data_IF_082379853855
#
_entry.id   IF_082379853855
#
_cell.length_a   1.000
_cell.length_b   1.000
_cell.length_c   1.000
_cell.angle_alpha   90.00
_cell.angle_beta   90.00
_cell.angle_gamma   90.00
#
_symmetry.space_group_name_H-M   'P 1'
#
loop_
_entity.id
_entity.type
_entity.pdbx_description
1 polymer ?
#
# COMPACT_ATOMS: atom_id res chain seq x y z
N UNK A 1 -17.78 -31.66 21.72
CA UNK A 1 -19.12 -31.80 22.54
C UNK A 1 -19.62 -30.24 22.06
N UNK A 2 -20.77 -30.24 21.77
CA UNK A 2 -21.63 -28.99 21.26
C UNK A 2 -22.06 -28.48 22.31
N UNK A 3 -21.58 -27.00 22.23
CA UNK A 3 -21.93 -26.12 23.53
C UNK A 3 -23.52 -25.53 23.24
N UNK A 4 -23.96 -26.14 24.82
CA UNK A 4 -25.53 -25.60 25.03
C UNK A 4 -25.63 -24.99 25.67
N UNK A 5 -26.07 -23.77 25.48
CA UNK A 5 -26.29 -22.52 26.19
C UNK A 5 -27.74 -22.41 26.79
N UNK A 6 -28.65 -23.63 26.76
CA UNK A 6 -29.71 -23.66 27.77
C UNK A 6 -29.52 -24.60 28.99
N UNK A 7 -28.40 -25.61 28.98
CA UNK A 7 -28.47 -26.67 30.02
C UNK A 7 -28.30 -25.77 31.38
N UNK A 8 -29.15 -26.18 32.18
CA UNK A 8 -29.29 -26.02 34.22
C UNK A 8 -27.77 -26.71 34.39
N UNK A 9 -26.34 -26.38 34.96
CA UNK A 9 -25.34 -26.57 34.75
C UNK A 9 -25.95 -26.80 36.54
N UNK A 10 -25.18 -28.10 37.09
CA UNK A 10 -25.45 -28.28 38.72
C UNK A 10 -24.31 -28.25 39.13
N UNK A 11 -24.17 -27.67 40.60
CA UNK A 11 -22.95 -27.93 41.42
C UNK A 11 -21.83 -29.40 41.11
N UNK A 12 -22.23 -29.89 40.56
CA UNK A 12 -21.02 -31.08 40.46
C UNK A 12 -20.27 -31.23 38.85
N UNK A 13 -20.43 -30.22 38.10
CA UNK A 13 -20.05 -29.93 36.90
C UNK A 13 -18.60 -29.40 36.94
N UNK A 14 -17.50 -30.41 36.58
CA UNK A 14 -16.39 -29.72 36.53
C UNK A 14 -16.72 -28.82 34.90
N UNK A 15 -16.26 -27.30 35.47
CA UNK A 15 -16.13 -26.58 34.88
C UNK A 15 -14.91 -25.99 34.47
N UNK A 16 -13.84 -26.38 35.24
CA UNK A 16 -12.20 -25.81 34.58
C UNK A 16 -11.98 -25.94 33.20
N UNK A 17 -12.50 -27.00 32.47
CA UNK A 17 -12.29 -26.56 30.94
C UNK A 17 -13.27 -25.61 30.05
N UNK A 18 -14.22 -24.92 30.97
CA UNK A 18 -15.40 -23.87 30.41
C UNK A 18 -14.93 -22.55 30.96
N UNK A 19 -13.85 -22.50 32.04
CA UNK A 19 -13.73 -21.39 32.55
C UNK A 19 -11.87 -21.50 32.16
N UNK A 20 -11.52 -22.37 31.80
CA UNK A 20 -9.87 -21.81 30.31
C UNK A 20 -10.19 -21.61 29.54
N UNK A 21 -11.28 -22.09 28.71
CA UNK A 21 -11.89 -21.63 27.44
C UNK A 21 -12.31 -19.98 27.67
N UNK A 22 -12.69 -19.86 28.41
CA UNK A 22 -13.61 -18.19 28.74
C UNK A 22 -12.47 -17.47 29.15
N UNK A 23 -11.21 -17.92 30.12
CA UNK A 23 -9.94 -17.28 30.42
C UNK A 23 -9.25 -16.87 28.67
N UNK A 24 -9.03 -18.07 28.11
CA UNK A 24 -8.61 -18.07 26.60
C UNK A 24 -9.07 -17.03 25.56
N UNK A 25 -10.40 -16.59 25.97
CA UNK A 25 -11.40 -15.80 25.03
C UNK A 25 -10.93 -14.28 25.05
N UNK A 26 -11.05 -14.25 26.55
CA UNK A 26 -10.94 -13.07 26.82
C UNK A 26 -9.45 -12.03 26.71
N UNK A 27 -8.31 -13.51 27.13
CA UNK A 27 -7.22 -13.53 26.73
C UNK A 27 -6.97 -12.89 25.56
N UNK A 28 -7.35 -13.23 24.66
CA UNK A 28 -6.90 -13.55 22.91
C UNK A 28 -7.95 -12.23 22.67
N UNK A 29 -8.93 -11.89 23.29
CA UNK A 29 -9.83 -10.66 22.59
C UNK A 29 -9.10 -9.18 23.13
N UNK A 30 -8.24 -9.49 24.73
CA UNK A 30 -7.60 -8.35 25.00
C UNK A 30 -6.43 -7.90 24.01
N UNK A 31 -5.76 -8.89 23.73
CA UNK A 31 -3.97 -8.93 22.82
C UNK A 31 -4.91 -8.37 21.34
N UNK A 32 -5.64 -9.13 20.85
CA UNK A 32 -5.94 -8.48 19.74
C UNK A 32 -6.92 -6.91 19.59
N UNK A 33 -7.64 -6.48 20.45
CA UNK A 33 -7.71 -5.39 20.59
C UNK A 33 -6.74 -4.57 20.80
N UNK A 34 -5.86 -4.62 21.36
CA UNK A 34 -4.72 -4.10 21.36
C UNK A 34 -3.76 -4.02 20.11
N UNK A 35 -3.78 -5.06 19.55
CA UNK A 35 -2.90 -5.39 18.39
C UNK A 35 -3.72 -4.19 17.15
N UNK A 36 -5.22 -4.38 17.15
CA UNK A 36 -5.80 -3.67 16.40
C UNK A 36 -5.58 -2.00 16.62
N UNK A 37 -5.65 -1.24 17.88
CA UNK A 37 -5.23 -0.13 17.92
C UNK A 37 -4.07 0.19 17.18
N UNK A 38 -2.98 -0.55 17.76
CA UNK A 38 -1.61 -0.41 16.94
C UNK A 38 -1.88 -0.19 15.20
N UNK A 39 -2.84 -1.03 14.90
CA UNK A 39 -2.39 -1.29 13.07
C UNK A 39 -3.30 0.22 12.94
N UNK A 40 -3.75 0.97 13.73
CA UNK A 40 -4.82 2.17 13.36
C UNK A 40 -3.98 3.21 14.04
N UNK A 41 -2.71 2.94 14.65
CA UNK A 41 -2.07 4.22 15.36
C UNK A 41 -0.70 4.25 14.72
N UNK A 42 0.41 3.24 14.85
CA UNK A 42 1.31 3.08 15.28
C UNK A 42 1.84 3.01 16.05
N UNK A 43 1.50 3.60 17.57
CA UNK A 43 1.99 3.28 18.78
C UNK A 43 2.39 2.52 19.36
N UNK A 44 3.65 2.53 19.16
CA UNK A 44 4.38 1.05 20.04
C UNK A 44 3.93 1.02 21.41
N UNK A 45 3.65 1.90 22.09
CA UNK A 45 3.13 1.92 23.60
C UNK A 45 2.02 1.16 23.39
N UNK A 46 1.07 1.67 22.70
CA UNK A 46 -0.46 0.61 22.69
C UNK A 46 -0.11 -0.95 23.06
N UNK A 47 0.77 -1.49 22.04
CA UNK A 47 0.80 -2.97 22.32
C UNK A 47 1.63 -3.66 23.51
N UNK A 48 2.07 -2.08 23.93
CA UNK A 48 2.80 -3.34 25.41
C UNK A 48 1.67 -3.30 26.14
N UNK A 49 2.15 -4.96 26.93
CA UNK A 49 1.54 -5.17 28.01
C UNK A 49 1.97 -4.96 29.41
N UNK A 50 1.91 -4.29 30.57
CA UNK A 50 2.30 -4.55 31.68
C UNK A 50 1.24 -5.23 32.54
N UNK A 51 1.99 -6.57 33.26
CA UNK A 51 1.49 -7.04 34.49
C UNK A 51 1.22 -6.87 35.65
N UNK A 52 0.61 -6.87 36.64
CA UNK A 52 0.64 -7.02 38.14
C UNK A 52 2.21 -7.01 38.71
N UNK A 53 2.65 -7.78 38.59
CA UNK A 53 4.35 -8.33 39.01
C UNK A 53 5.55 -7.87 37.83
N UNK A 54 5.10 -6.20 37.28
CA UNK A 54 6.07 -5.77 36.18
C UNK A 54 6.71 -6.51 35.25
N UNK A 55 6.14 -7.50 34.58
CA UNK A 55 6.35 -8.73 33.26
C UNK A 55 6.06 -7.31 32.16
N UNK A 56 7.16 -7.38 31.51
CA UNK A 56 6.30 -6.47 29.90
C UNK A 56 6.56 -7.47 28.24
N UNK A 57 5.08 -7.52 28.27
CA UNK A 57 4.96 -8.36 27.10
C UNK A 57 4.96 -7.02 25.98
N UNK A 58 6.12 -7.21 24.99
CA UNK A 58 6.03 -5.90 23.80
C UNK A 58 6.44 -6.64 22.77
N UNK A 59 5.84 -6.26 21.50
CA UNK A 59 6.51 -6.96 20.44
C UNK A 59 7.64 -6.17 19.62
N UNK A 60 8.70 -6.74 19.44
CA UNK A 60 9.97 -6.52 18.39
C UNK A 60 9.07 -5.69 17.35
N UNK A 61 9.24 -4.39 17.00
CA UNK A 61 8.93 -3.43 15.86
C UNK A 61 10.21 -3.23 15.23
N UNK A 62 11.12 -3.48 14.17
CA UNK A 62 12.15 -3.11 13.91
C UNK A 62 11.49 -1.34 13.16
N UNK A 63 12.81 -0.44 12.71
CA UNK A 63 11.97 0.45 12.04
C UNK A 63 11.71 -0.04 10.76
N UNK A 64 12.32 -0.82 10.41
CA UNK A 64 11.40 -1.60 8.79
C UNK A 64 9.80 -2.14 9.34
N UNK A 65 10.19 -2.66 9.75
CA UNK A 65 8.84 -3.28 9.81
C UNK A 65 7.86 -2.01 10.49
N UNK A 66 7.81 -1.04 11.37
CA UNK A 66 7.44 0.09 11.42
C UNK A 66 6.89 0.99 10.45
N UNK A 67 7.94 0.84 8.93
CA UNK A 67 7.56 1.58 7.63
C UNK A 67 6.78 0.63 7.34
N UNK A 68 6.70 -0.50 7.12
CA UNK A 68 5.93 -1.66 6.22
C UNK A 68 4.53 -1.63 7.22
N UNK A 69 4.61 -1.51 8.17
CA UNK A 69 2.94 -1.71 9.00
C UNK A 69 2.75 -0.38 8.38
N UNK A 70 3.24 1.17 8.20
CA UNK A 70 2.51 2.28 8.03
C UNK A 70 2.70 2.06 6.29
N UNK A 71 2.91 1.69 5.43
CA UNK A 71 2.39 1.28 4.15
C UNK A 71 1.07 0.66 4.23
N UNK A 72 0.92 -0.45 5.21
CA UNK A 72 0.10 -1.53 5.09
C UNK A 72 -1.33 -0.35 5.49
N UNK A 73 -0.90 0.69 6.62
CA UNK A 73 -1.88 1.43 6.86
C UNK A 73 -2.88 2.28 5.75
N UNK A 74 -2.15 2.73 5.27
CA UNK A 74 -2.01 3.54 3.73
C UNK A 74 -2.69 2.56 2.57
N UNK A 75 -2.29 1.30 2.27
CA UNK A 75 -2.89 -0.04 1.09
C UNK A 75 -4.19 0.37 1.75
N UNK A 76 -4.60 -0.10 3.26
CA UNK A 76 -5.72 -0.86 3.85
C UNK A 76 -7.11 0.90 2.85
N UNK A 77 -6.45 1.47 2.97
CA UNK A 77 -7.57 2.78 1.96
C UNK A 77 -8.09 2.24 0.68
N UNK A 78 -7.30 1.37 -0.08
CA UNK A 78 -7.04 0.82 -1.34
C UNK A 78 -7.72 -0.44 -0.95
N UNK A 79 -7.58 -1.01 -0.15
CA UNK A 79 -7.70 -2.54 -0.20
C UNK A 79 -8.82 -3.02 0.79
N UNK A 80 -9.89 -2.18 1.12
CA UNK A 80 -11.12 -2.10 2.41
C UNK A 80 -10.93 -2.83 3.02
N UNK A 81 -9.42 -2.29 3.76
CA UNK A 81 -9.10 -3.13 4.85
C UNK A 81 -9.17 -5.09 4.24
N UNK A 82 -8.89 -5.25 3.73
CA UNK A 82 -8.22 -6.65 3.20
C UNK A 82 -7.27 -7.62 3.94
N UNK A 83 -6.09 -6.82 4.28
CA UNK A 83 -5.07 -7.47 4.62
C UNK A 83 -4.86 -7.16 6.44
N UNK A 84 -6.41 -6.82 7.24
CA UNK A 84 -6.44 -6.06 8.36
C UNK A 84 -6.42 -7.65 9.36
N UNK A 85 -7.61 -8.78 8.60
CA UNK A 85 -7.60 -9.79 9.30
C UNK A 85 -6.84 -10.64 9.35
N UNK A 86 -5.72 -10.83 8.76
CA UNK A 86 -4.15 -11.82 8.77
C UNK A 86 -3.39 -10.96 9.26
N UNK A 87 -3.04 -9.25 9.41
CA UNK A 87 -2.17 -8.74 10.01
C UNK A 87 -2.45 -9.13 11.11
N UNK A 88 -3.85 -8.92 12.07
CA UNK A 88 -4.62 -8.98 13.54
C UNK A 88 -4.38 -9.96 14.01
N UNK A 89 -4.25 -11.51 13.15
CA UNK A 89 -4.00 -12.90 13.61
C UNK A 89 -2.68 -12.92 13.88
N UNK A 90 -1.39 -12.59 13.04
CA UNK A 90 -0.45 -12.76 13.03
C UNK A 90 0.43 -12.22 14.51
N UNK A 91 -0.10 -10.87 14.70
CA UNK A 91 0.60 -9.90 15.45
C UNK A 91 -0.27 -10.20 16.91
N UNK A 92 -0.88 -10.83 16.92
CA UNK A 92 -1.79 -11.73 18.20
C UNK A 92 -0.94 -12.68 18.20
N UNK A 93 -0.33 -13.60 17.32
CA UNK A 93 -0.22 -14.83 17.30
C UNK A 93 1.70 -14.20 18.23
N UNK A 94 2.26 -13.24 17.44
CA UNK A 94 3.35 -12.61 17.67
C UNK A 94 3.14 -12.25 19.18
N UNK A 95 2.47 -11.43 19.71
CA UNK A 95 2.36 -10.54 21.09
C UNK A 95 2.04 -11.85 22.34
N UNK A 96 1.25 -12.80 21.82
CA UNK A 96 0.64 -13.82 23.04
C UNK A 96 2.12 -14.96 22.71
N UNK A 97 2.89 -15.08 21.84
CA UNK A 97 3.97 -16.01 22.04
C UNK A 97 5.33 -15.90 22.80
N UNK A 98 4.81 -13.93 23.81
CA UNK A 98 6.29 -13.74 24.48
C UNK A 98 5.78 -14.44 26.07
N UNK A 99 5.26 -15.56 26.04
CA UNK A 99 5.12 -15.92 27.59
C UNK A 99 5.99 -17.03 27.79
N UNK A 100 7.03 -17.36 26.64
CA UNK A 100 8.06 -18.58 26.47
C UNK A 100 9.27 -17.67 25.83
N UNK A 101 10.15 -18.71 25.67
CA UNK A 101 11.38 -18.53 25.43
C UNK A 101 10.86 -18.96 23.00
N UNK A 102 9.67 -19.82 22.44
CA UNK A 102 9.69 -19.45 21.11
C UNK A 102 8.75 -18.36 20.39
N UNK A 103 9.37 -17.61 19.65
CA UNK A 103 9.12 -16.92 19.04
C UNK A 103 8.14 -17.70 17.29
N UNK A 104 7.15 -17.60 17.35
CA UNK A 104 5.92 -18.32 16.36
C UNK A 104 6.25 -17.69 14.36
N UNK A 105 6.96 -16.34 14.78
CA UNK A 105 7.43 -15.55 13.48
C UNK A 105 9.04 -15.07 14.13
N UNK A 106 9.97 -15.52 12.60
CA UNK A 106 11.25 -14.45 13.27
C UNK A 106 10.58 -12.98 12.58
N UNK A 107 11.25 -11.83 13.23
CA UNK A 107 11.26 -10.53 12.69
C UNK A 107 11.45 -10.39 11.11
N UNK A 108 12.66 -11.37 10.44
CA UNK A 108 12.64 -11.57 8.80
C UNK A 108 11.43 -11.67 8.01
N UNK A 109 10.70 -13.13 8.69
CA UNK A 109 9.83 -13.57 8.11
C UNK A 109 7.84 -12.26 8.05
N UNK A 110 8.17 -11.65 9.08
CA UNK A 110 7.12 -10.80 9.28
C UNK A 110 7.40 -9.76 8.16
N UNK A 111 8.96 -9.24 8.04
CA UNK A 111 9.32 -8.15 7.23
C UNK A 111 9.14 -8.62 5.85
N UNK A 112 9.39 -9.61 5.35
CA UNK A 112 9.34 -10.34 4.24
C UNK A 112 7.55 -10.52 3.80
N UNK A 113 6.75 -10.69 4.57
CA UNK A 113 5.83 -10.94 4.69
C UNK A 113 4.96 -9.62 4.51
N UNK A 114 5.31 -8.54 5.04
CA UNK A 114 4.50 -6.89 5.15
C UNK A 114 5.01 -7.37 3.36
N UNK A 115 6.45 -6.38 3.17
CA UNK A 115 6.91 -6.30 1.59
C UNK A 115 6.15 -7.53 0.88
N UNK A 116 6.06 -8.09 1.06
CA UNK A 116 4.86 -9.16 0.08
C UNK A 116 3.39 -8.40 -0.18
N UNK A 117 2.70 -8.30 0.76
CA UNK A 117 1.74 -7.93 0.87
C UNK A 117 1.58 -6.49 0.23
N UNK A 118 2.60 -5.97 0.84
CA UNK A 118 2.57 -4.43 -0.09
C UNK A 118 2.69 -3.99 -1.57
N UNK A 119 3.58 -5.17 -2.19
CA UNK A 119 3.88 -5.19 -3.67
C UNK A 119 1.90 -5.76 -4.27
N UNK A 120 1.83 -6.90 -3.32
CA UNK A 120 0.34 -7.80 -3.85
C UNK A 120 -0.62 -6.11 -3.67
N UNK A 121 -0.73 -5.77 -2.82
CA UNK A 121 -1.69 -4.88 -2.45
C UNK A 121 -2.47 -3.58 -3.40
N UNK A 122 -0.78 -3.42 -3.83
CA UNK A 122 -0.96 -2.05 -4.99
C UNK A 122 -1.19 -2.42 -6.01
N UNK A 123 -0.34 -3.65 -6.79
CA UNK A 123 -0.89 -4.43 -7.82
C UNK A 123 -2.25 -4.80 -7.94
N UNK A 124 -3.15 -5.28 -7.21
CA UNK A 124 -4.32 -6.02 -7.21
C UNK A 124 -4.95 -5.15 -7.12
N UNK A 125 -5.32 -4.37 -5.51
CA UNK A 125 -6.47 -3.21 -4.99
C UNK A 125 -5.99 -2.34 -5.58
N UNK A 126 -4.59 -1.54 -5.90
CA UNK A 126 -4.23 0.05 -6.71
C UNK A 126 -4.56 -0.13 -8.10
N UNK A 127 -3.59 -0.79 -8.89
CA UNK A 127 -3.78 -1.44 -9.80
C UNK A 127 -4.89 -1.75 -10.83
N UNK A 128 -5.35 -2.97 -10.40
CA UNK A 128 -6.51 -3.53 -10.94
C UNK A 128 -8.05 -3.41 -10.36
N UNK A 129 -8.21 -2.78 -9.54
CA UNK A 129 -9.19 -2.53 -9.12
C UNK A 129 -10.12 -3.62 -8.58
N UNK A 130 -9.31 -4.83 -8.30
CA UNK A 130 -10.26 -6.15 -8.13
C UNK A 130 -10.23 -6.44 -6.33
N UNK A 131 -11.43 -6.70 -6.05
CA UNK A 131 -11.23 -7.29 -4.15
C UNK A 131 -11.45 -8.55 -4.68
N UNK A 132 -10.38 -9.49 -5.09
CA UNK A 132 -10.65 -10.63 -5.35
C UNK A 132 -9.85 -11.53 -4.24
N UNK A 133 -9.22 -11.12 -3.27
CA UNK A 133 -8.18 -11.78 -2.33
C UNK A 133 -8.85 -11.94 -1.05
N UNK A 134 -9.93 -11.15 -0.69
CA UNK A 134 -10.57 -10.36 0.72
C UNK A 134 -10.46 -11.91 1.22
N UNK A 135 -11.05 -13.08 0.86
CA UNK A 135 -11.41 -14.37 1.79
C UNK A 135 -10.28 -15.01 1.51
N UNK A 136 -9.69 -14.91 0.64
CA UNK A 136 -8.36 -15.77 1.19
C UNK A 136 -6.88 -15.52 1.69
N UNK A 137 -7.10 -13.80 2.37
CA UNK A 137 -6.98 -13.19 3.30
C UNK A 137 -7.45 -13.92 4.83
N UNK A 138 -8.69 -13.75 5.10
CA UNK A 138 -9.25 -14.35 5.96
C UNK A 138 -8.64 -15.91 6.54
N UNK A 139 -9.02 -16.66 5.37
CA UNK A 139 -8.57 -18.05 5.09
C UNK A 139 -7.20 -18.05 6.06
N UNK A 140 -6.42 -17.53 5.48
CA UNK A 140 -4.62 -17.54 5.77
C UNK A 140 -4.90 -16.89 7.13
N UNK A 141 -5.86 -16.18 7.85
CA UNK A 141 -5.68 -15.50 9.03
C UNK A 141 -6.04 -16.94 10.62
N UNK A 142 -6.97 -17.22 9.82
CA UNK A 142 -7.82 -18.45 10.15
C UNK A 142 -7.08 -19.51 10.22
N UNK A 143 -5.97 -19.68 9.36
CA UNK A 143 -4.97 -21.20 9.55
C UNK A 143 -3.91 -20.72 10.40
N UNK A 144 -3.08 -19.42 10.08
CA UNK A 144 -2.37 -18.59 11.48
C UNK A 144 -2.46 -19.04 12.60
N UNK A 145 -4.01 -18.44 12.80
CA UNK A 145 -4.39 -18.83 14.37
C UNK A 145 -4.76 -20.56 14.92
N UNK A 146 -4.82 -21.80 13.69
CA UNK A 146 -5.03 -23.09 13.73
C UNK A 146 -3.72 -23.74 13.94
N UNK A 147 -2.78 -23.20 13.31
CA UNK A 147 -0.97 -23.46 13.55
C UNK A 147 -0.93 -22.88 14.92
N UNK A 148 -1.25 -22.00 15.53
CA UNK A 148 -0.43 -21.21 17.04
C UNK A 148 -1.68 -22.15 18.08
N UNK A 149 -2.60 -22.23 17.51
CA UNK A 149 -3.61 -23.00 19.18
C UNK A 149 -3.32 -24.31 18.99
N UNK A 150 -3.46 -25.06 17.67
CA UNK A 150 -3.38 -26.49 17.81
C UNK A 150 -2.55 -27.46 17.62
N UNK A 151 -1.11 -26.09 17.33
CA UNK A 151 0.40 -27.26 16.42
C UNK A 151 -0.20 -27.92 14.77
N UNK A 152 -1.03 -27.03 14.04
CA UNK A 152 -1.22 -27.73 12.97
C UNK A 152 -0.11 -27.15 12.05
N UNK A 153 0.34 -27.54 10.79
CA UNK A 153 1.64 -26.51 10.14
C UNK A 153 1.15 -25.91 9.92
N UNK A 154 1.92 -24.29 10.07
CA UNK A 154 2.40 -23.13 9.72
C UNK A 154 2.43 -23.44 8.13
N UNK A 155 1.21 -23.14 7.51
CA UNK A 155 2.01 -22.84 5.99
C UNK A 155 1.83 -21.62 5.40
N UNK A 156 0.99 -20.54 6.12
CA UNK A 156 0.55 -18.91 5.54
C UNK A 156 2.00 -18.60 4.85
N UNK A 157 3.46 -18.22 5.17
CA UNK A 157 4.20 -17.79 4.29
C UNK A 157 4.49 -18.99 2.85
N UNK A 158 4.30 -20.02 3.57
CA UNK A 158 4.51 -20.52 2.30
C UNK A 158 3.48 -20.48 0.90
N UNK A 159 2.50 -20.24 1.51
CA UNK A 159 1.37 -20.24 0.39
C UNK A 159 1.33 -18.67 0.13
N UNK A 160 1.65 -17.76 0.46
CA UNK A 160 2.18 -16.84 -0.16
C UNK A 160 2.20 -16.30 -1.99
N UNK A 161 3.77 -16.76 -1.50
CA UNK A 161 3.79 -16.97 -3.35
C UNK A 161 2.86 -17.68 -4.06
N UNK A 162 2.59 -18.43 -3.96
CA UNK A 162 1.85 -19.48 -5.12
C UNK A 162 0.06 -18.78 -4.77
N UNK A 163 -0.37 -18.14 -3.91
CA UNK A 163 -1.06 -17.07 -4.03
C UNK A 163 -1.12 -16.66 -5.03
N UNK A 164 -0.21 -15.21 -4.91
CA UNK A 164 0.72 -13.96 -5.93
C UNK A 164 0.30 -15.01 -7.70
N UNK A 165 1.13 -16.15 -7.93
CA UNK A 165 0.71 -17.28 -8.84
C UNK A 165 -0.40 -17.39 -9.42
N UNK A 166 -1.17 -17.89 -8.73
CA UNK A 166 -2.18 -17.99 -8.70
C UNK A 166 -3.13 -17.22 -9.06
N UNK A 167 -2.99 -15.96 -8.79
CA UNK A 167 -3.96 -14.75 -9.31
C UNK A 167 -3.48 -14.14 -10.26
N UNK A 168 -2.06 -13.77 -10.41
CA UNK A 168 -1.79 -13.64 -12.15
C UNK A 168 -1.92 -14.61 -13.04
N UNK A 169 -2.31 -15.83 -12.76
CA UNK A 169 -2.31 -16.95 -13.77
C UNK A 169 -3.83 -17.07 -13.32
N UNK A 170 -4.93 -17.18 -12.64
CA UNK A 170 -6.25 -17.04 -12.89
C UNK A 170 -6.75 -15.97 -13.98
N UNK A 171 -6.31 -14.28 -13.59
CA UNK A 171 -6.18 -13.69 -14.39
C UNK A 171 -5.62 -13.62 -16.25
N UNK A 172 -4.91 -14.64 -16.46
CA UNK A 172 -3.95 -14.54 -17.21
C UNK A 172 -3.11 -13.33 -17.66
N UNK A 173 -2.87 -12.63 -16.53
CA UNK A 173 -2.43 -11.40 -16.09
C UNK A 173 -0.99 -11.11 -15.51
N UNK A 174 0.21 -11.13 -16.02
CA UNK A 174 0.93 -10.47 -15.16
C UNK A 174 0.98 -8.97 -14.57
N UNK A 175 1.70 -9.13 -13.51
CA UNK A 175 1.70 -7.39 -13.09
C UNK A 175 1.77 -6.55 -13.71
N UNK A 176 2.32 -6.57 -15.10
CA UNK A 176 2.84 -5.34 -15.93
C UNK A 176 1.25 -5.84 -17.03
N UNK A 177 0.76 -6.43 -17.54
CA UNK A 177 -0.71 -6.51 -18.17
C UNK A 177 -1.60 -5.97 -17.29
N UNK A 178 -1.62 -5.92 -15.63
CA UNK A 178 -2.69 -5.01 -15.06
C UNK A 178 -2.38 -3.79 -15.28
N UNK A 179 -0.84 -3.46 -15.08
CA UNK A 179 -0.47 -2.12 -15.34
C UNK A 179 -0.90 -1.43 -16.66
N UNK A 180 -0.92 -2.33 -17.93
CA UNK A 180 -1.16 -1.73 -19.11
C UNK A 180 -2.82 -1.93 -19.18
N UNK A 181 -3.74 -2.83 -18.41
CA UNK A 181 -4.66 -2.53 -18.81
C UNK A 181 -5.16 -1.43 -17.92
N UNK A 182 -4.95 -1.71 -17.37
CA UNK A 182 -5.25 -0.14 -16.09
C UNK A 182 -5.25 1.20 -16.84
N UNK A 183 -3.88 1.55 -17.59
CA UNK A 183 -3.94 2.53 -18.15
C UNK A 183 -4.72 3.00 -19.70
N UNK A 184 -4.09 1.28 -20.80
CA UNK A 184 -4.86 1.56 -22.02
C UNK A 184 -6.16 1.20 -22.11
N UNK A 185 -7.06 0.79 -21.04
CA UNK A 185 -8.47 0.94 -21.14
C UNK A 185 -8.98 2.01 -21.64
N UNK A 186 -9.68 1.19 -23.02
CA UNK A 186 -10.93 2.32 -23.65
C UNK A 186 -11.45 3.18 -22.55
N UNK A 187 -12.24 2.22 -21.42
CA UNK A 187 -12.55 3.54 -20.66
C UNK A 187 -11.61 4.46 -19.73
N UNK A 188 -10.45 3.84 -19.94
CA UNK A 188 -9.95 5.61 -19.02
C UNK A 188 -9.32 5.97 -19.96
N UNK A 189 -10.32 7.13 -20.32
CA UNK A 189 -9.70 8.43 -20.96
C UNK A 189 -8.91 9.38 -20.35
N UNK A 190 -8.27 9.48 -19.14
CA UNK A 190 -7.64 10.06 -18.16
C UNK A 190 -5.97 9.56 -18.01
N UNK A 191 -5.84 7.92 -18.24
CA UNK A 191 -4.85 7.32 -18.27
C UNK A 191 -4.46 7.07 -16.38
N UNK A 192 -3.28 7.56 -16.33
CA UNK A 192 -2.43 7.82 -15.20
C UNK A 192 -3.50 7.96 -14.03
N UNK A 193 -3.96 9.62 -14.12
CA UNK A 193 -4.67 10.63 -13.55
C UNK A 193 -6.09 10.07 -12.63
N UNK A 194 -6.57 8.71 -13.58
CA UNK A 194 -7.38 7.86 -13.35
C UNK A 194 -7.18 6.71 -12.10
N UNK A 195 -5.99 6.59 -11.86
CA UNK A 195 -5.53 5.85 -10.95
C UNK A 195 -6.43 6.24 -9.58
N UNK A 196 -6.51 7.25 -8.96
CA UNK A 196 -6.97 7.88 -8.02
C UNK A 196 -5.90 7.78 -6.59
N UNK A 197 -6.13 7.23 -5.92
CA UNK A 197 -5.44 6.82 -4.43
C UNK A 197 -4.25 5.89 -5.11
N UNK A 198 -4.53 4.98 -6.11
CA UNK A 198 -2.89 4.42 -6.18
C UNK A 198 -2.04 5.11 -6.75
N UNK A 199 -2.31 6.27 -7.72
CA UNK A 199 -1.29 7.28 -8.00
C UNK A 199 -1.07 8.02 -6.70
N UNK A 200 -2.04 8.42 -6.16
CA UNK A 200 -1.32 9.07 -4.83
C UNK A 200 -0.68 7.94 -3.90
N UNK A 201 -0.95 7.15 -3.81
CA UNK A 201 0.09 6.15 -3.12
C UNK A 201 1.66 5.88 -3.65
N UNK A 202 1.55 5.93 -5.26
CA UNK A 202 2.88 5.61 -6.05
C UNK A 202 3.64 6.87 -6.05
N UNK A 203 2.74 8.53 -6.11
CA UNK A 203 3.80 9.31 -5.59
C UNK A 203 3.99 9.90 -4.60
N UNK A 204 3.40 9.39 -3.17
CA UNK A 204 3.72 9.54 -2.42
C UNK A 204 5.31 8.47 -2.13
N UNK A 205 5.02 7.34 -2.27
CA UNK A 205 6.64 5.93 -2.03
C UNK A 205 7.23 7.36 -3.10
N UNK A 206 7.01 7.39 -4.12
CA UNK A 206 8.34 8.21 -4.39
C UNK A 206 8.90 9.48 -3.54
N UNK A 207 8.31 10.22 -2.66
CA UNK A 207 8.62 11.29 -2.49
C UNK A 207 9.47 10.66 -1.02
N UNK A 208 8.93 9.48 -0.41
CA UNK A 208 9.60 9.06 0.89
C UNK A 208 10.90 7.92 0.32
N UNK A 209 10.86 7.71 -0.87
CA UNK A 209 12.42 7.02 -1.66
C UNK A 209 13.36 8.13 -1.88
N UNK A 210 12.95 9.30 -1.91
CA UNK A 210 13.97 10.55 -1.81
C UNK A 210 14.33 11.33 -0.76
N UNK A 211 13.00 12.06 0.01
CA UNK A 211 13.11 12.11 1.51
C UNK A 211 12.02 11.46 2.10
N UNK A 212 12.93 10.75 2.70
CA UNK A 212 11.86 10.37 4.16
C UNK A 212 11.24 11.51 5.25
N UNK A 213 11.99 12.73 5.64
CA UNK A 213 11.31 13.74 5.75
C UNK A 213 10.39 14.66 5.17
N UNK A 214 9.39 13.91 4.59
CA UNK A 214 8.71 14.74 3.55
C UNK A 214 7.55 15.17 4.56
N UNK A 215 7.27 16.64 3.58
CA UNK A 215 6.02 17.47 4.76
C UNK A 215 5.08 17.35 3.88
N UNK A 216 4.89 16.64 2.94
CA UNK A 216 3.39 15.68 2.60
C UNK A 216 2.97 14.95 3.07
N UNK A 217 1.84 14.39 3.09
CA UNK A 217 0.72 13.32 3.99
C UNK A 217 0.25 12.29 2.98
N UNK A 218 0.09 10.95 3.32
CA UNK A 218 -1.20 10.20 2.41
C UNK A 218 -2.01 10.34 2.70
N UNK A 219 -3.10 11.74 2.56
CA UNK A 219 -4.03 12.24 2.62
C UNK A 219 -5.05 13.43 1.89
N UNK A 220 -5.76 12.35 0.98
CA UNK A 220 -7.08 12.97 0.28
C UNK A 220 -7.04 14.34 0.40
N UNK A 221 -7.31 14.59 1.53
CA UNK A 221 -8.26 15.69 2.27
C UNK A 221 -7.20 17.07 2.30
N UNK A 222 -5.85 17.01 2.31
CA UNK A 222 -4.90 18.15 2.74
C UNK A 222 -4.08 17.97 1.41
N UNK A 223 -3.77 16.64 0.35
CA UNK A 223 -3.04 16.40 -0.49
C UNK A 223 -3.65 16.09 -1.83
N UNK A 224 -3.51 16.73 -2.81
CA UNK A 224 -4.01 16.54 -4.44
C UNK A 224 -2.82 16.57 -5.59
N UNK A 225 -3.38 16.08 -6.66
CA UNK A 225 -2.57 15.38 -7.85
C UNK A 225 -2.70 17.38 -8.80
N UNK A 226 -1.68 17.51 -8.81
CA UNK A 226 -1.05 18.56 -9.69
C UNK A 226 -0.41 18.52 -11.05
N UNK A 227 -0.95 18.84 -11.90
CA UNK A 227 -0.79 18.95 -13.22
C UNK A 227 0.13 19.88 -13.68
N UNK A 228 1.69 19.52 -14.02
CA UNK A 228 2.61 20.88 -14.05
C UNK A 228 1.85 21.51 -15.44
N UNK A 229 1.48 20.53 -16.92
CA UNK A 229 1.20 20.68 -17.69
C UNK A 229 -0.75 20.84 -17.45
N UNK A 230 -1.26 22.24 -17.51
CA UNK A 230 -2.64 22.14 -16.92
C UNK A 230 -3.39 21.69 -18.00
N UNK A 231 -4.71 20.71 -17.06
CA UNK A 231 -5.62 20.08 -18.22
C UNK A 231 -6.37 21.55 -19.40
N UNK A 232 -6.59 22.57 -18.34
CA UNK A 232 -7.28 23.75 -19.41
C UNK A 232 -6.18 25.14 -19.31
N UNK A 233 -4.88 24.80 -19.93
CA UNK A 233 -3.80 26.16 -19.96
C UNK A 233 -4.68 27.07 -20.47
N UNK A 234 -4.14 28.34 -19.59
CA UNK A 234 -4.94 29.47 -20.38
C UNK A 234 -4.84 30.95 -20.79
N UNK A 235 -3.71 31.86 -20.16
CA UNK A 235 -3.50 32.98 -21.01
C UNK A 235 -1.98 32.51 -20.50
N UNK A 236 -1.32 32.96 -21.58
CA UNK A 236 0.73 32.23 -20.77
C UNK A 236 0.97 31.50 -21.85
N UNK A 237 0.35 30.67 -22.28
CA UNK A 237 0.23 29.24 -23.27
C UNK A 237 0.36 29.25 -25.10
N UNK A 238 1.64 29.21 -25.28
CA UNK A 238 1.54 28.40 -26.68
C UNK A 238 0.25 28.12 -27.35
N UNK A 239 -0.15 28.14 -28.82
CA UNK A 239 -0.69 27.58 -29.35
C UNK A 239 -0.16 25.86 -29.31
N UNK A 240 1.09 25.58 -29.18
CA UNK A 240 1.65 24.12 -29.23
C UNK A 240 1.42 23.79 -27.80
N UNK A 241 1.41 24.32 -26.74
CA UNK A 241 1.06 23.88 -25.69
C UNK A 241 -0.20 23.13 -25.18
N UNK A 242 -0.87 24.68 -25.45
CA UNK A 242 -2.56 24.15 -25.78
C UNK A 242 -2.91 22.75 -26.46
N UNK A 243 -2.54 22.41 -27.34
CA UNK A 243 -2.66 21.37 -28.23
C UNK A 243 -2.08 19.92 -27.70
N UNK A 244 -0.67 20.54 -27.12
CA UNK A 244 -0.37 19.02 -26.32
C UNK A 244 -1.63 18.94 -24.45
N UNK A 245 -2.15 20.02 -24.27
CA UNK A 245 -3.43 19.70 -23.21
C UNK A 245 -4.76 18.64 -23.52
N UNK A 246 -4.45 19.05 -24.94
CA UNK A 246 -6.16 18.27 -25.66
C UNK A 246 -5.27 16.62 -26.13
N UNK A 247 -4.24 16.21 -25.56
CA UNK A 247 -3.98 15.20 -25.67
C UNK A 247 -3.52 14.06 -24.74
N UNK A 248 -4.45 13.03 -24.15
CA UNK A 248 -4.49 12.42 -22.86
C UNK A 248 -3.28 11.95 -22.65
N UNK A 249 -2.36 11.49 -23.41
CA UNK A 249 -1.11 10.50 -23.27
C UNK A 249 -0.21 11.88 -22.94
N UNK A 250 -0.60 12.75 -23.07
CA UNK A 250 0.58 13.93 -22.52
C UNK A 250 0.03 14.38 -21.16
N UNK A 251 -1.29 14.80 -21.21
CA UNK A 251 -1.57 15.80 -19.95
C UNK A 251 -1.75 15.16 -18.65
N UNK A 252 -2.24 13.08 -18.87
CA UNK A 252 -2.26 12.39 -17.68
C UNK A 252 -1.06 11.51 -18.01
N UNK A 253 0.02 12.04 -18.70
CA UNK A 253 1.11 11.17 -18.24
C UNK A 253 1.80 11.10 -17.27
N UNK A 254 2.39 10.26 -16.77
CA UNK A 254 2.74 10.13 -14.76
C UNK A 254 4.02 11.01 -14.92
N UNK A 255 4.52 11.33 -15.87
CA UNK A 255 5.53 12.54 -15.93
C UNK A 255 5.13 14.10 -15.49
N UNK A 256 3.81 13.86 -15.64
CA UNK A 256 3.12 15.61 -15.67
C UNK A 256 2.37 15.60 -14.67
N UNK A 257 2.58 14.54 -13.69
CA UNK A 257 1.33 14.33 -12.58
C UNK A 257 2.26 14.10 -11.27
N UNK A 258 2.14 15.09 -10.46
CA UNK A 258 2.82 14.94 -9.17
C UNK A 258 1.90 15.47 -7.77
N UNK A 259 2.41 15.04 -6.46
CA UNK A 259 1.51 15.21 -5.58
C UNK A 259 2.32 16.40 -4.94
N UNK A 260 1.09 17.20 -4.38
CA UNK A 260 1.38 18.45 -3.60
C UNK A 260 0.27 18.90 -2.84
N UNK A 261 0.11 19.71 -1.84
CA UNK A 261 -0.56 19.98 -0.73
C UNK A 261 -1.79 21.11 -1.69
N UNK A 262 -2.97 20.71 -1.28
CA UNK A 262 -4.35 21.58 -1.75
C UNK A 262 -4.27 22.81 -2.01
N UNK A 263 -3.79 23.72 -0.91
CA UNK A 263 -3.61 25.09 -0.84
C UNK A 263 -2.38 25.36 -2.10
N UNK A 264 -1.28 24.69 -1.60
CA UNK A 264 -0.54 24.97 -3.15
C UNK A 264 -0.82 24.86 -4.46
N UNK A 265 -1.86 23.81 -4.75
CA UNK A 265 -2.41 23.41 -6.08
C UNK A 265 -3.35 24.35 -6.50
N UNK A 266 -4.25 24.66 -5.77
CA UNK A 266 -5.28 25.29 -5.80
C UNK A 266 -4.60 27.09 -6.38
N UNK A 267 -3.37 27.50 -5.89
CA UNK A 267 -3.34 28.44 -5.56
C UNK A 267 -2.13 28.96 -6.95
N UNK A 268 -1.70 27.45 -7.64
CA UNK A 268 -1.17 27.70 -8.50
C UNK A 268 -1.98 27.35 -10.07
N UNK A 269 -2.98 26.71 -9.62
CA UNK A 269 -4.27 26.62 -10.82
C UNK A 269 -3.73 26.19 -11.75
N UNK A 270 -3.84 26.97 -12.95
CA UNK A 270 -3.80 26.99 -14.48
C UNK A 270 -2.36 28.18 -14.99
N UNK A 271 -1.77 28.08 -13.84
CA UNK A 271 -0.49 29.09 -14.58
C UNK A 271 1.00 28.75 -15.15
N UNK A 272 1.38 29.32 -16.31
CA UNK A 272 2.40 29.32 -16.88
C UNK A 272 3.32 28.63 -15.67
N UNK A 273 4.60 27.33 -16.74
CA UNK A 273 5.33 26.67 -15.54
C UNK A 273 6.38 27.68 -15.24
N UNK A 274 6.81 28.66 -16.05
CA UNK A 274 7.75 29.75 -14.93
C UNK A 274 6.97 30.53 -13.76
N UNK A 275 5.75 30.51 -13.69
CA UNK A 275 5.27 30.60 -12.54
C UNK A 275 5.14 29.90 -11.77
N UNK A 276 4.52 28.27 -11.77
CA UNK A 276 4.36 27.20 -10.78
C UNK A 276 5.81 26.84 -10.43
N UNK A 277 6.99 27.13 -11.34
CA UNK A 277 8.17 26.34 -11.05
C UNK A 277 8.86 27.50 -9.58
N UNK A 278 8.69 28.78 -9.66
CA UNK A 278 8.91 29.48 -8.46
C UNK A 278 8.45 29.02 -7.18
N UNK A 279 7.01 28.44 -7.22
CA UNK A 279 6.26 28.05 -5.43
C UNK A 279 7.30 26.45 -6.01
N UNK A 280 7.13 25.58 -6.60
CA UNK A 280 7.90 24.19 -6.56
C UNK A 280 9.53 24.20 -6.19
N UNK A 281 10.15 25.42 -6.43
CA UNK A 281 11.59 25.59 -6.18
C UNK A 281 11.83 25.42 -4.25
N UNK A 282 10.37 25.88 -3.30
CA UNK A 282 10.34 25.85 -2.37
C UNK A 282 9.58 24.40 -1.83
N UNK A 283 8.79 23.65 -2.33
CA UNK A 283 8.25 22.29 -2.40
C UNK A 283 8.65 21.28 -1.73
N UNK A 284 7.81 20.00 -1.81
CA UNK A 284 8.42 18.45 -1.84
C UNK A 284 9.66 18.27 -2.68
N UNK A 285 10.07 16.86 -2.62
CA UNK A 285 11.06 16.71 -3.12
C UNK A 285 11.01 16.80 -5.27
N UNK A 286 9.67 16.11 -5.47
CA UNK A 286 9.24 16.02 -6.95
C UNK A 286 8.76 17.38 -7.74
N UNK A 287 8.68 18.51 -6.59
CA UNK A 287 8.62 20.23 -6.88
C UNK A 287 9.35 20.36 -7.57
N UNK A 288 10.75 20.42 -6.03
CA UNK A 288 11.93 20.56 -6.47
C UNK A 288 12.48 19.61 -7.80
N UNK A 289 12.48 18.61 -8.28
CA UNK A 289 13.02 17.58 -9.49
C UNK A 289 12.80 18.58 -10.58
N UNK A 290 11.28 18.68 -10.47
CA UNK A 290 10.68 19.64 -11.88
C UNK A 290 11.04 21.09 -11.93
N UNK A 291 11.70 21.77 -10.33
CA UNK A 291 11.28 22.82 -10.63
C UNK A 291 13.24 23.62 -11.28
N UNK A 292 14.14 22.00 -11.57
CA UNK A 292 15.25 22.25 -12.10
C UNK A 292 15.00 22.32 -13.33
N UNK A 293 14.38 22.19 -14.34
CA UNK A 293 14.00 22.17 -15.69
C UNK A 293 13.91 23.66 -15.74
N UNK A 294 14.29 24.17 -17.00
CA UNK A 294 13.94 25.72 -17.26
C UNK A 294 12.87 26.11 -18.01
N UNK A 295 12.49 24.89 -18.70
CA UNK A 295 11.03 24.72 -19.53
C UNK A 295 10.43 23.47 -19.36
N UNK A 296 9.21 22.82 -19.27
CA UNK A 296 8.49 21.73 -19.04
C UNK A 296 7.50 21.63 -20.02
N UNK A 297 8.04 20.88 -21.06
CA UNK A 297 7.52 20.26 -22.20
C UNK A 297 6.98 19.09 -22.54
N UNK A 298 6.88 18.32 -23.83
CA UNK A 298 6.54 16.80 -23.61
C UNK A 298 7.72 15.91 -23.94
N UNK A 299 9.28 16.95 -23.99
CA UNK A 299 10.29 16.11 -23.59
C UNK A 299 10.45 16.08 -22.12
N UNK A 300 10.27 16.80 -21.21
CA UNK A 300 10.41 16.33 -19.82
C UNK A 300 9.53 15.68 -19.19
N UNK A 301 8.21 15.85 -19.84
CA UNK A 301 7.14 15.26 -19.21
C UNK A 301 7.72 13.11 -19.58
N UNK A 302 7.74 13.20 -20.71
CA UNK A 302 8.00 12.28 -21.16
C UNK A 302 9.58 11.16 -20.76
N UNK A 303 10.57 12.58 -20.27
CA UNK A 303 11.80 12.00 -19.33
C UNK A 303 11.41 11.57 -18.14
N UNK A 304 10.37 12.29 -17.22
CA UNK A 304 10.23 12.06 -15.75
C UNK A 304 8.97 11.09 -16.31
N UNK A 305 8.14 10.88 -17.12
CA UNK A 305 7.56 9.53 -17.33
C UNK A 305 8.23 8.55 -17.13
N UNK A 306 9.50 8.25 -17.62
CA UNK A 306 10.35 7.08 -17.67
C UNK A 306 10.97 7.08 -16.46
N UNK A 307 11.44 8.08 -15.64
CA UNK A 307 11.99 8.24 -14.63
C UNK A 307 11.16 7.42 -13.22
N UNK A 308 9.97 7.59 -13.17
CA UNK A 308 9.04 6.78 -12.83
C UNK A 308 8.19 5.43 -12.73
N UNK A 309 8.35 5.27 -14.40
CA UNK A 309 8.30 3.94 -14.39
C UNK A 309 9.05 3.19 -13.85
N UNK A 310 10.59 3.30 -13.91
CA UNK A 310 11.41 2.67 -13.32
C UNK A 310 11.82 2.83 -11.83
N UNK A 311 11.22 3.68 -11.23
CA UNK A 311 10.54 3.59 -9.58
C UNK A 311 9.91 2.89 -9.43
N UNK A 312 8.54 2.56 -10.64
CA UNK A 312 7.32 1.59 -10.26
C UNK A 312 7.56 0.34 -10.39
N UNK A 313 8.34 -0.32 -11.14
CA UNK A 313 9.15 -1.02 -11.40
C UNK A 313 10.04 -1.63 -10.52
N UNK A 314 10.91 -0.81 -10.26
CA UNK A 314 11.85 -1.15 -9.01
C UNK A 314 11.58 -1.56 -7.41
N UNK A 315 10.50 -0.18 -7.45
CA UNK A 315 9.88 -0.34 -5.93
C UNK A 315 8.94 -1.45 -5.82
N UNK A 316 8.34 -2.33 -6.82
CA UNK A 316 7.57 -3.01 -6.64
C UNK A 316 7.32 -4.48 -7.22
N UNK A 317 9.07 -4.71 -7.31
CA UNK A 317 9.81 -5.69 -7.77
C UNK A 317 8.84 -6.37 -9.33
N UNK A 318 8.78 -5.81 -10.00
CA UNK A 318 8.01 -6.30 -11.17
C UNK A 318 8.27 -7.10 -12.11
N UNK A 319 9.94 -6.95 -11.95
CA UNK A 319 10.70 -8.04 -13.11
C UNK A 319 11.14 -9.21 -12.38
N UNK A 320 10.23 -9.51 -10.88
CA UNK A 320 10.42 -10.42 -10.63
C UNK A 320 9.44 -11.46 -11.16
N UNK A 321 8.50 -10.79 -11.93
CA UNK A 321 7.09 -11.50 -12.44
C UNK A 321 6.88 -11.30 -13.78
N UNK A 322 7.85 -10.71 -14.24
CA UNK A 322 7.72 -10.88 -15.93
C UNK A 322 9.74 -10.58 -16.70
N UNK A 323 9.43 -11.28 -18.08
CA UNK A 323 11.17 -10.98 -18.44
C UNK A 323 11.44 -9.34 -18.62
N UNK A 324 13.00 -9.13 -18.86
CA UNK A 324 13.11 -7.96 -19.14
C UNK A 324 12.64 -7.37 -20.56
N UNK A 325 12.84 -8.33 -21.38
CA UNK A 325 11.96 -7.74 -23.28
C UNK A 325 10.43 -7.22 -22.65
N UNK A 326 9.48 -8.09 -21.81
CA UNK A 326 8.48 -7.98 -21.34
C UNK A 326 8.60 -6.07 -20.66
N UNK A 327 8.98 -5.96 -19.89
CA UNK A 327 9.38 -4.61 -19.23
C UNK A 327 10.05 -3.22 -20.51
N UNK A 328 10.76 -3.85 -21.35
CA UNK A 328 11.36 -3.22 -21.93
C UNK A 328 10.06 -2.43 -23.34
N UNK A 329 9.24 -3.66 -24.02
CA UNK A 329 8.13 -3.50 -24.64
C UNK A 329 7.00 -2.49 -23.76
N UNK A 330 6.38 -2.91 -22.53
CA UNK A 330 5.87 -1.63 -21.59
C UNK A 330 6.51 -0.44 -21.52
N UNK A 331 7.33 -0.55 -21.18
CA UNK A 331 8.18 1.35 -21.16
C UNK A 331 8.20 1.61 -22.86
N UNK A 332 8.25 1.22 -23.59
CA UNK A 332 8.38 1.72 -24.73
C UNK A 332 6.91 2.23 -25.44
N UNK A 333 5.84 1.09 -25.13
CA UNK A 333 4.62 1.44 -25.59
C UNK A 333 4.10 2.69 -24.44
N UNK A 334 4.18 2.55 -23.45
CA UNK A 334 3.89 3.59 -22.39
C UNK A 334 4.62 5.37 -22.98
N UNK A 335 5.84 4.84 -23.07
CA UNK A 335 6.37 6.29 -23.79
C UNK A 335 6.66 7.03 -25.33
N UNK A 336 5.71 5.97 -26.06
CA UNK A 336 5.36 6.02 -27.47
C UNK A 336 4.81 7.35 -28.00
N UNK A 337 3.49 7.49 -27.09
CA UNK A 337 2.32 7.93 -27.30
C UNK A 337 2.51 9.78 -26.97
N UNK A 338 3.49 9.87 -25.63
CA UNK A 338 3.88 11.28 -25.43
C UNK A 338 5.03 12.15 -26.43
N UNK A 339 3.67 12.58 -27.24
CA UNK A 339 4.91 13.41 -28.80
C UNK A 339 3.97 14.70 -28.91
#
# INVERSE_FOLDING_TARGET
MEFNAHQRYTDNTNFDDEYERIDDLLLYLSYSSKVWNFLHTLDEKSIALIFDDNRKLEMEITPKMHDLLDKMRRLNALSDNAFLPLLLSLLTIQLVGRSGDERHYTTQELEGLLEYLERFGFLIYGVAGKNTAKNEWIELAFEAFRAYRYGEENIVIKDLPTLEKSFFNRQGNSGLELLEEGIHSKKNTEKWYQWGKALNYLLYEYELYHNPETTLNFDSSIESIEHILPQKPDQGYSAKEKSWAKNPHIVHALGNLLLIPKNANSSLSNKPFEEKRKQYLKGSYSEKEVAKNASFGVAQIKERSEKLLDFLIARYRIAELVGESAIKAFKNALLKDIK
#
